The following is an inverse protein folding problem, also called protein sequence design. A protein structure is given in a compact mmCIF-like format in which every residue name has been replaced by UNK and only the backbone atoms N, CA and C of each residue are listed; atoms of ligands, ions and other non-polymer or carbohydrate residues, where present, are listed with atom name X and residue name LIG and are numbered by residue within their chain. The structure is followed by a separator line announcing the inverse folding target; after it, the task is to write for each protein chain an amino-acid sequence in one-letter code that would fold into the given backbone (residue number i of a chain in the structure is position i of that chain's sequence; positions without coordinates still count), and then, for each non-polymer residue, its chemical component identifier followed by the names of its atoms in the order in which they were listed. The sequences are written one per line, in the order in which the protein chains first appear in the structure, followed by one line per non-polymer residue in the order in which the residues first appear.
data_IF_152146364368
#
_entry.id   IF_152146364368
#
_cell.length_a   1.000
_cell.length_b   1.000
_cell.length_c   1.000
_cell.angle_alpha   90.00
_cell.angle_beta   90.00
_cell.angle_gamma   90.00
#
_symmetry.space_group_name_H-M   'P 1'
#
loop_
_entity.id
_entity.type
_entity.pdbx_description
1 polymer ?
#
# COMPACT_ATOMS: atom_id res chain seq x y z
N UNK A 1 -1.19 3.22 -36.96
CA UNK A 1 -2.14 2.78 -35.23
C UNK A 1 -1.45 3.06 -33.89
N UNK A 2 -1.62 3.79 -33.34
CA UNK A 2 -0.89 4.46 -32.16
C UNK A 2 -1.04 3.45 -30.90
N UNK A 3 0.24 3.05 -30.34
CA UNK A 3 -0.08 1.99 -29.34
C UNK A 3 -1.05 1.71 -28.43
N UNK A 4 -1.50 2.78 -28.31
CA UNK A 4 -2.28 3.45 -27.02
C UNK A 4 -4.13 2.71 -27.42
N UNK A 5 -4.12 2.73 -28.83
CA UNK A 5 -5.21 2.68 -29.59
C UNK A 5 -5.88 1.03 -29.78
N UNK A 6 -4.57 0.61 -29.63
CA UNK A 6 -4.24 -0.68 -29.80
C UNK A 6 -4.40 -1.53 -27.92
N UNK A 7 -3.87 -1.10 -27.58
CA UNK A 7 -3.97 -1.48 -26.13
C UNK A 7 -5.23 -1.30 -25.36
N UNK A 8 -6.15 0.16 -25.42
CA UNK A 8 -7.54 0.36 -25.51
C UNK A 8 -9.00 -0.74 -26.38
N UNK A 9 -8.94 -1.00 -27.19
CA UNK A 9 -8.97 -1.12 -28.64
C UNK A 9 -9.23 -3.05 -27.53
N UNK A 10 -7.85 -3.62 -26.92
CA UNK A 10 -7.70 -5.16 -26.39
C UNK A 10 -8.61 -5.21 -25.39
N UNK A 11 -8.20 -4.50 -24.38
CA UNK A 11 -9.01 -4.13 -23.04
C UNK A 11 -10.46 -4.23 -23.56
N UNK A 12 -10.79 -3.08 -24.34
CA UNK A 12 -12.65 -2.82 -24.58
C UNK A 12 -13.19 -4.02 -25.01
N UNK A 13 -12.42 -5.38 -25.88
CA UNK A 13 -12.63 -6.46 -26.36
C UNK A 13 -12.56 -7.39 -25.40
N UNK A 14 -11.44 -7.54 -24.56
CA UNK A 14 -11.28 -8.41 -23.30
C UNK A 14 -12.34 -8.27 -22.05
N UNK A 15 -13.26 -6.85 -21.66
CA UNK A 15 -13.64 -6.53 -20.95
C UNK A 15 -15.28 -6.85 -21.62
N UNK A 16 -15.30 -7.30 -22.92
CA UNK A 16 -16.92 -7.43 -23.67
C UNK A 16 -17.04 -9.16 -23.85
N UNK A 17 -15.81 -9.65 -23.31
CA UNK A 17 -16.10 -11.36 -23.80
C UNK A 17 -16.53 -12.18 -22.16
N UNK A 18 -16.02 -11.36 -21.25
CA UNK A 18 -15.96 -11.55 -19.83
C UNK A 18 -18.11 -12.35 -18.96
N UNK A 19 -18.18 -13.25 -18.99
CA UNK A 19 -19.69 -13.37 -18.71
C UNK A 19 -20.28 -13.20 -17.46
N UNK A 20 -21.75 -12.77 -17.56
CA UNK A 20 -21.60 -11.98 -16.52
C UNK A 20 -21.36 -12.97 -14.97
N UNK A 21 -21.14 -14.61 -15.12
CA UNK A 21 -21.28 -15.02 -13.57
C UNK A 21 -19.71 -15.40 -13.77
N UNK A 22 -18.80 -15.20 -14.83
CA UNK A 22 -17.30 -15.57 -14.23
C UNK A 22 -17.05 -14.24 -13.28
N UNK A 23 -17.51 -12.68 -14.06
CA UNK A 23 -17.40 -11.35 -13.65
C UNK A 23 -17.60 -11.19 -12.33
N UNK A 24 -18.63 -11.89 -11.67
CA UNK A 24 -18.84 -12.17 -10.17
C UNK A 24 -18.46 -12.41 -9.21
N UNK A 25 -18.33 -13.99 -9.98
CA UNK A 25 -17.02 -14.91 -9.47
C UNK A 25 -15.57 -13.86 -8.80
N UNK A 26 -15.46 -13.41 -9.87
CA UNK A 26 -13.79 -12.50 -10.15
C UNK A 26 -13.87 -11.60 -9.15
N UNK A 27 -15.23 -11.01 -8.78
CA UNK A 27 -15.28 -9.63 -7.62
C UNK A 27 -15.62 -10.50 -6.29
N UNK A 28 -16.36 -11.29 -6.46
CA UNK A 28 -16.32 -12.06 -5.26
C UNK A 28 -14.49 -12.49 -4.28
N UNK A 29 -13.83 -13.20 -5.20
CA UNK A 29 -12.66 -13.28 -4.96
C UNK A 29 -11.87 -12.13 -4.58
N UNK A 30 -11.62 -10.92 -5.45
CA UNK A 30 -10.94 -9.90 -5.58
C UNK A 30 -11.35 -9.07 -3.99
N UNK A 31 -12.71 -8.98 -3.57
CA UNK A 31 -13.03 -8.63 -2.49
C UNK A 31 -12.88 -9.39 -0.79
N UNK A 32 -12.40 -10.79 -1.09
CA UNK A 32 -11.93 -11.91 -0.48
C UNK A 32 -10.09 -11.22 -0.50
N UNK A 33 -9.44 -10.90 -1.35
CA UNK A 33 -8.36 -10.95 -1.11
C UNK A 33 -8.64 -9.55 -0.36
N UNK A 34 -9.00 -8.38 -0.96
CA UNK A 34 -8.94 -7.12 -0.15
C UNK A 34 -8.97 -7.75 1.17
N UNK A 35 -10.02 -8.38 1.63
CA UNK A 35 -10.30 -8.51 3.21
C UNK A 35 -9.10 -9.60 3.92
N UNK A 36 -8.40 -10.06 3.11
CA UNK A 36 -7.58 -11.20 3.92
C UNK A 36 -6.27 -10.39 3.98
N UNK A 37 -5.87 -9.21 2.67
CA UNK A 37 -4.82 -8.70 3.39
C UNK A 37 -5.00 -7.41 4.21
N UNK A 38 -6.42 -6.95 4.11
CA UNK A 38 -6.43 -5.86 5.03
C UNK A 38 -6.45 -6.56 6.67
N UNK A 39 -6.94 -7.91 6.70
CA UNK A 39 -6.77 -8.03 8.13
C UNK A 39 -4.97 -8.92 8.45
N UNK A 40 -4.59 -9.16 7.36
CA UNK A 40 -3.22 -9.24 7.98
C UNK A 40 -2.57 -8.11 7.93
N UNK A 41 -2.62 -7.09 7.80
CA UNK A 41 -2.23 -5.27 7.91
C UNK A 41 -2.68 -4.82 9.23
N UNK A 42 -3.44 -5.83 10.21
CA UNK A 42 -4.60 -5.19 11.16
C UNK A 42 -3.12 -6.19 12.51
N UNK A 43 -3.00 -7.22 12.26
CA UNK A 43 -1.94 -8.12 12.70
C UNK A 43 -0.86 -8.92 12.13
N UNK A 44 0.07 -7.76 11.73
CA UNK A 44 1.68 -7.87 11.20
C UNK A 44 2.27 -9.05 11.95
N UNK A 45 3.03 -9.62 11.38
CA UNK A 45 3.90 -10.79 12.01
C UNK A 45 4.61 -9.84 13.34
N UNK A 46 4.56 -10.50 14.16
CA UNK A 46 5.08 -10.07 16.05
C UNK A 46 6.07 -10.41 15.67
N UNK A 47 6.82 -9.92 15.71
CA UNK A 47 8.49 -9.89 16.06
C UNK A 47 8.33 -10.29 17.13
N UNK A 48 8.65 -11.39 18.30
CA UNK A 48 9.27 -11.36 19.45
C UNK A 48 10.40 -10.75 20.19
N UNK A 49 10.16 -9.11 19.98
CA UNK A 49 11.76 -8.70 19.75
C UNK A 49 12.08 -8.60 21.51
N UNK A 50 11.05 -8.63 22.28
CA UNK A 50 11.73 -8.94 23.62
C UNK A 50 12.32 -10.25 23.99
N UNK A 51 12.31 -11.51 23.29
CA UNK A 51 13.40 -12.35 23.47
C UNK A 51 14.48 -12.85 22.68
N UNK A 52 14.97 -11.84 21.37
CA UNK A 52 16.02 -11.43 20.91
C UNK A 52 16.58 -10.61 21.52
N UNK A 53 16.41 -9.22 22.10
CA UNK A 53 16.87 -8.21 22.72
C UNK A 53 17.39 -8.30 23.78
N UNK A 54 16.94 -9.67 24.62
CA UNK A 54 17.88 -10.39 25.55
C UNK A 54 18.62 -11.10 25.77
N UNK A 55 18.41 -12.01 24.78
CA UNK A 55 19.18 -13.08 23.72
C UNK A 55 20.72 -11.98 23.50
N UNK A 56 20.48 -11.23 22.89
CA UNK A 56 22.03 -9.84 22.11
C UNK A 56 22.20 -9.44 23.69
N UNK A 57 21.87 -8.76 24.40
CA UNK A 57 22.33 -8.41 25.57
C UNK A 57 23.31 -9.15 26.75
N UNK A 58 22.63 -10.41 26.49
CA UNK A 58 22.83 -11.77 27.30
C UNK A 58 24.18 -12.75 26.90
N UNK A 59 24.19 -12.34 25.62
CA UNK A 59 25.35 -13.21 24.54
C UNK A 59 26.88 -11.67 24.56
N UNK A 60 26.27 -10.64 24.92
CA UNK A 60 27.44 -9.68 25.14
C UNK A 60 27.71 -9.90 26.51
N UNK A 61 26.71 -9.31 27.20
CA UNK A 61 27.42 -9.77 29.00
C UNK A 61 28.47 -10.85 29.50
N UNK A 62 28.12 -11.82 28.56
CA UNK A 62 28.67 -13.57 28.71
C UNK A 62 29.94 -13.86 28.08
N UNK A 63 30.27 -12.96 27.34
CA UNK A 63 31.86 -13.29 26.48
C UNK A 63 32.96 -13.68 27.39
N UNK A 64 32.51 -15.13 27.78
CA UNK A 64 34.11 -15.52 28.55
C UNK A 64 34.79 -16.32 27.52
N UNK A 65 35.64 -15.93 27.01
CA UNK A 65 36.74 -16.11 25.88
C UNK A 65 36.64 -17.89 25.59
N UNK A 66 35.86 -18.68 26.12
CA UNK A 66 36.45 -20.16 26.08
C UNK A 66 35.13 -21.21 26.21
N UNK A 67 34.73 -21.01 26.01
CA UNK A 67 33.29 -21.67 25.96
C UNK A 67 32.36 -22.16 24.45
N UNK A 68 32.62 -23.55 24.11
CA UNK A 68 31.69 -23.58 22.86
C UNK A 68 30.18 -23.44 23.18
N UNK A 69 29.52 -22.50 22.11
CA UNK A 69 28.67 -21.68 22.02
C UNK A 69 27.93 -22.70 21.96
N UNK A 70 26.79 -23.07 22.70
CA UNK A 70 25.29 -23.97 22.39
C UNK A 70 24.95 -23.97 20.60
N UNK A 71 24.52 -24.85 20.28
CA UNK A 71 24.32 -24.79 18.85
C UNK A 71 22.88 -24.02 18.52
N UNK A 72 22.86 -22.85 18.27
CA UNK A 72 21.84 -22.01 18.09
C UNK A 72 20.74 -22.76 17.08
N UNK A 73 19.71 -23.01 17.42
CA UNK A 73 18.83 -23.88 16.61
C UNK A 73 18.17 -22.48 15.13
N UNK A 74 18.77 -23.53 14.31
CA UNK A 74 18.94 -22.89 13.11
C UNK A 74 17.70 -22.20 12.51
N UNK A 75 16.47 -22.12 12.89
CA UNK A 75 15.12 -21.15 12.42
C UNK A 75 14.84 -20.00 12.82
N UNK A 76 15.68 -18.91 13.72
CA UNK A 76 15.84 -17.82 13.73
C UNK A 76 16.24 -17.18 13.41
N UNK A 77 16.04 -15.94 12.51
CA UNK A 77 17.35 -15.06 11.77
C UNK A 77 17.98 -14.85 12.78
N UNK A 78 19.52 -15.22 12.29
CA UNK A 78 20.80 -14.29 13.26
C UNK A 78 20.77 -13.17 13.63
N UNK A 79 19.89 -12.46 12.01
CA UNK A 79 20.50 -10.67 12.01
C UNK A 79 19.35 -10.23 12.39
N UNK A 80 19.02 -9.33 13.11
CA UNK A 80 17.67 -7.98 13.11
C UNK A 80 17.40 -7.14 11.34
N UNK A 81 18.44 -7.45 10.88
CA UNK A 81 18.37 -6.96 9.18
C UNK A 81 17.62 -7.86 8.83
N UNK A 82 17.67 -9.40 9.06
CA UNK A 82 17.23 -10.03 8.54
C UNK A 82 15.85 -10.59 8.61
N UNK A 83 15.18 -9.91 9.93
CA UNK A 83 13.90 -9.62 10.40
C UNK A 83 13.23 -8.55 9.63
N UNK A 84 14.43 -7.67 9.65
CA UNK A 84 13.69 -6.55 8.82
C UNK A 84 13.54 -6.29 7.63
N UNK A 85 14.30 -6.96 6.72
CA UNK A 85 13.97 -7.28 5.35
C UNK A 85 12.84 -8.41 5.07
N UNK A 86 12.15 -9.57 5.68
CA UNK A 86 11.47 -10.37 5.73
C UNK A 86 10.27 -9.33 6.05
N UNK A 87 10.19 -8.53 7.11
CA UNK A 87 8.62 -8.06 7.37
C UNK A 87 8.60 -6.83 6.08
N UNK A 88 9.85 -6.09 5.93
CA UNK A 88 9.41 -4.98 4.92
C UNK A 88 8.66 -6.13 3.31
N UNK A 89 9.34 -7.05 3.23
CA UNK A 89 9.00 -8.23 1.88
C UNK A 89 7.18 -8.17 2.32
N UNK A 90 7.34 -8.61 3.18
CA UNK A 90 5.86 -8.92 3.73
C UNK A 90 4.52 -7.67 2.96
N UNK A 91 5.20 -6.38 4.01
CA UNK A 91 4.79 -5.39 3.52
C UNK A 91 4.79 -5.10 1.81
N UNK A 92 5.64 -5.11 1.26
CA UNK A 92 5.43 -4.75 -0.15
C UNK A 92 4.57 -5.71 -0.87
N UNK A 93 4.38 -7.35 -0.47
CA UNK A 93 3.82 -8.10 -1.11
C UNK A 93 2.38 -8.03 -0.94
N UNK A 94 1.90 -7.68 0.53
CA UNK A 94 0.64 -7.58 1.08
C UNK A 94 -0.13 -5.92 0.36
N UNK A 95 0.69 -4.83 0.57
CA UNK A 95 0.29 -4.03 -0.65
C UNK A 95 0.39 -3.88 -1.93
N UNK A 96 1.22 -4.82 -2.73
CA UNK A 96 1.08 -4.94 -4.18
C UNK A 96 -0.30 -5.74 -4.30
N UNK A 97 -0.77 -6.88 -3.89
CA UNK A 97 -1.36 -7.63 -4.26
C UNK A 97 -3.15 -7.24 -3.70
N UNK A 98 -3.00 -6.13 -2.69
CA UNK A 98 -3.70 -5.42 -2.00
C UNK A 98 -4.52 -4.46 -3.47
N UNK A 99 -3.59 -3.72 -3.71
CA UNK A 99 -3.50 -2.63 -4.84
C UNK A 99 -3.97 -3.60 -6.35
N UNK A 100 -3.55 -4.06 -6.31
CA UNK A 100 -3.72 -5.31 -7.68
C UNK A 100 -5.05 -5.39 -7.81
N UNK A 101 -5.83 -5.84 -6.18
CA UNK A 101 -7.32 -6.38 -5.57
C UNK A 101 -8.16 -5.69 -6.14
N UNK A 102 -7.73 -4.21 -5.31
CA UNK A 102 -8.68 -2.93 -5.66
C UNK A 102 -8.78 -2.42 -7.27
N UNK A 103 -7.54 -2.61 -7.76
CA UNK A 103 -7.43 -2.49 -9.45
C UNK A 103 -8.64 -3.10 -10.02
N UNK A 104 -8.16 -4.59 -9.82
CA UNK A 104 -9.21 -5.71 -10.61
C UNK A 104 -10.86 -5.36 -10.10
N UNK A 105 -10.84 -5.26 -8.53
CA UNK A 105 -11.98 -4.84 -8.73
C UNK A 105 -12.95 -3.53 -9.37
N UNK A 106 -12.24 -2.24 -8.87
CA UNK A 106 -12.22 -1.35 -9.90
C UNK A 106 -12.61 -1.61 -11.52
N UNK A 107 -12.02 -2.29 -12.12
CA UNK A 107 -11.78 -2.64 -13.47
C UNK A 107 -13.11 -3.56 -13.74
N UNK A 108 -13.09 -4.68 -12.89
CA UNK A 108 -14.82 -5.52 -13.26
C UNK A 108 -16.04 -4.74 -13.19
N UNK A 109 -16.45 -3.80 -12.44
CA UNK A 109 -17.52 -2.73 -12.03
C UNK A 109 -17.90 -2.36 -12.93
N UNK A 110 -19.41 -2.71 -13.21
CA UNK A 110 -20.09 -2.58 -14.86
C UNK A 110 -20.16 -0.71 -14.37
N UNK A 111 -19.59 -0.22 -15.73
CA UNK A 111 -19.23 1.25 -15.86
C UNK A 111 -20.90 2.35 -16.44
N UNK A 112 -21.70 1.02 -16.09
CA UNK A 112 -22.99 1.94 -16.46
C UNK A 112 -23.85 2.44 -15.46
N UNK A 113 -24.08 1.73 -14.28
CA UNK A 113 -24.73 2.14 -13.31
C UNK A 113 -24.01 2.85 -12.13
N UNK A 114 -25.04 3.75 -11.70
CA UNK A 114 -24.92 4.21 -10.53
C UNK A 114 -24.32 4.24 -9.42
N UNK A 115 -24.57 3.05 -8.70
CA UNK A 115 -24.15 2.30 -7.88
C UNK A 115 -22.86 2.00 -7.69
N UNK A 116 -22.30 1.87 -9.15
CA UNK A 116 -21.03 1.43 -9.52
C UNK A 116 -19.97 2.87 -8.85
N UNK A 117 -20.67 3.83 -9.35
CA UNK A 117 -19.96 5.17 -8.84
C UNK A 117 -19.58 5.23 -7.17
N UNK A 118 -20.93 5.24 -6.71
CA UNK A 118 -20.64 5.11 -5.13
C UNK A 118 -19.48 3.91 -4.37
N UNK A 119 -19.53 2.76 -5.42
CA UNK A 119 -18.55 1.71 -4.95
C UNK A 119 -17.00 2.35 -5.35
N UNK A 120 -16.93 3.05 -6.09
CA UNK A 120 -15.40 3.20 -6.85
C UNK A 120 -15.49 4.53 -5.40
N UNK A 121 -15.99 5.42 -5.48
CA UNK A 121 -15.65 6.29 -3.71
C UNK A 121 -15.11 5.41 -2.66
N UNK A 122 -15.91 3.95 -2.18
CA UNK A 122 -15.84 3.45 -0.91
C UNK A 122 -14.49 2.85 -1.20
N UNK A 123 -14.27 2.20 -2.55
CA UNK A 123 -12.91 1.65 -2.80
C UNK A 123 -11.89 2.82 -2.64
N UNK A 124 -11.69 4.00 -2.98
CA UNK A 124 -10.94 5.02 -2.67
C UNK A 124 -10.67 5.11 -1.37
N UNK A 125 -11.78 5.30 -0.74
CA UNK A 125 -11.63 5.54 0.81
C UNK A 125 -11.61 4.40 1.29
N UNK A 126 -11.10 2.96 1.55
CA UNK A 126 -10.94 2.30 1.48
C UNK A 126 -9.05 1.75 1.40
N UNK A 127 -8.59 2.53 0.02
CA UNK A 127 -7.33 2.30 -0.11
C UNK A 127 -6.85 3.42 1.01
N UNK A 128 -7.20 4.46 0.77
CA UNK A 128 -7.07 5.69 1.97
C UNK A 128 -6.95 4.95 3.31
N UNK A 129 -7.69 4.28 3.83
CA UNK A 129 -7.81 3.90 5.06
C UNK A 129 -6.73 2.98 4.97
N UNK A 130 -5.94 1.58 4.05
CA UNK A 130 -5.32 1.09 4.28
C UNK A 130 -3.97 1.84 4.15
N UNK A 131 -3.56 2.88 3.66
CA UNK A 131 -2.65 3.36 3.74
C UNK A 131 -1.88 4.35 4.87
N UNK A 132 -3.58 4.52 5.59
CA UNK A 132 -2.95 5.21 6.92
C UNK A 132 -2.77 4.10 8.05
N UNK A 133 -3.81 3.01 7.73
CA UNK A 133 -3.24 1.81 8.56
C UNK A 133 -1.88 1.55 8.35
N UNK A 134 -1.59 0.95 7.39
CA UNK A 134 0.01 0.68 7.09
C UNK A 134 1.28 1.92 7.49
N UNK A 135 0.73 3.24 7.57
CA UNK A 135 1.49 4.09 7.63
C UNK A 135 1.66 3.95 9.59
N UNK A 136 0.94 3.80 10.27
CA UNK A 136 0.51 3.80 11.58
C UNK A 136 1.35 2.19 12.25
N UNK A 137 1.19 1.66 11.79
CA UNK A 137 1.85 -0.22 11.61
C UNK A 137 3.66 0.11 11.13
N UNK A 138 3.37 0.35 10.32
CA UNK A 138 4.84 0.41 9.89
C UNK A 138 5.86 1.36 10.93
N UNK A 139 5.20 2.48 11.69
CA UNK A 139 6.31 3.84 12.09
C UNK A 139 6.61 2.77 13.41
N UNK A 140 5.67 1.82 14.25
CA UNK A 140 6.17 1.33 15.38
C UNK A 140 7.75 0.31 15.00
N UNK A 141 7.55 0.06 14.26
CA UNK A 141 8.44 -0.85 13.23
C UNK A 141 9.26 -0.38 12.93
N UNK A 142 9.26 0.51 12.47
CA UNK A 142 10.78 1.52 11.84
C UNK A 142 11.33 2.04 12.86
N UNK A 143 10.81 2.78 13.85
CA UNK A 143 11.55 3.55 15.15
C UNK A 143 12.04 2.31 15.52
N UNK A 144 11.99 1.42 16.14
CA UNK A 144 12.42 0.40 16.42
C UNK A 144 13.92 -0.05 15.57
N UNK A 145 13.73 -0.34 13.88
CA UNK A 145 14.78 -0.84 13.41
C UNK A 145 15.49 0.36 12.96
N UNK A 146 15.28 1.59 12.45
CA UNK A 146 16.21 2.76 12.51
C UNK A 146 17.05 3.10 13.81
N UNK A 147 16.98 2.65 14.54
CA UNK A 147 17.84 2.95 15.79
C UNK A 147 18.83 2.39 15.43
N UNK A 148 19.21 0.81 14.72
CA UNK A 148 19.89 -0.07 14.86
C UNK A 148 20.53 -0.31 13.44
N UNK A 149 20.17 0.28 12.36
CA UNK A 149 20.83 0.04 10.94
C UNK A 149 20.73 0.88 10.25
N UNK A 150 21.48 1.07 9.24
CA UNK A 150 21.84 2.28 8.39
C UNK A 150 21.22 2.37 6.66
N UNK A 151 20.68 0.94 6.93
CA UNK A 151 20.42 0.39 5.47
C UNK A 151 19.11 -0.21 5.55
N UNK A 152 17.93 0.75 5.21
CA UNK A 152 16.48 1.09 5.46
C UNK A 152 15.68 0.99 4.05
N UNK A 153 16.27 1.00 2.29
CA UNK A 153 16.11 1.30 1.62
C UNK A 153 14.51 1.05 0.70
N UNK A 154 14.74 -0.44 1.49
CA UNK A 154 13.12 -1.07 1.28
C UNK A 154 11.94 -0.70 1.61
N UNK A 155 12.36 -0.05 3.29
CA UNK A 155 11.14 0.62 3.15
C UNK A 155 10.44 2.03 2.63
N UNK A 156 12.06 2.90 1.60
CA UNK A 156 11.41 3.93 1.10
C UNK A 156 10.93 3.54 -0.03
N UNK A 157 11.19 2.41 -0.79
CA UNK A 157 10.53 1.61 -1.77
C UNK A 157 9.09 1.32 -1.52
N UNK A 158 8.92 0.76 -0.14
CA UNK A 158 7.07 0.34 -0.10
C UNK A 158 6.71 1.34 0.11
N UNK A 159 7.21 2.43 0.83
CA UNK A 159 6.54 4.00 0.48
C UNK A 159 5.90 4.64 -0.19
N UNK A 160 7.25 4.71 -1.16
CA UNK A 160 7.02 5.44 -3.09
C UNK A 160 5.95 4.49 -3.51
N UNK A 161 5.91 3.23 -3.67
CA UNK A 161 5.12 2.08 -4.31
C UNK A 161 4.04 2.45 -4.12
N UNK A 162 3.85 2.45 -2.56
CA UNK A 162 1.83 2.60 -1.90
C UNK A 162 1.76 3.58 -2.49
N UNK A 163 2.38 4.86 -2.29
CA UNK A 163 1.92 6.26 -2.99
C UNK A 163 1.60 6.24 -4.11
N UNK A 164 2.39 5.83 -4.50
CA UNK A 164 2.38 5.89 -6.27
C UNK A 164 0.47 4.72 -6.89
N UNK A 165 0.29 3.98 -6.05
CA UNK A 165 -0.30 2.96 -6.20
C UNK A 165 -1.79 3.87 -5.84
N UNK A 166 -1.97 4.76 -4.58
CA UNK A 166 -2.78 5.72 -4.17
C UNK A 166 -3.41 6.83 -5.23
N UNK A 167 -2.01 7.22 -5.75
CA UNK A 167 -2.45 7.95 -6.67
C UNK A 167 -2.92 7.62 -8.06
N UNK A 168 -2.83 6.13 -8.61
CA UNK A 168 -3.01 5.82 -9.61
C UNK A 168 -4.65 5.61 -9.58
N UNK A 169 -4.85 4.75 -8.36
CA UNK A 169 -6.68 4.47 -7.76
C UNK A 169 -6.94 5.96 -7.90
N UNK A 170 -6.69 7.26 -7.25
CA UNK A 170 -7.40 8.38 -7.27
C UNK A 170 -7.22 8.93 -8.50
N UNK A 171 -6.51 8.86 -9.52
CA UNK A 171 -6.70 9.10 -10.42
C UNK A 171 -7.42 8.61 -11.90
N UNK A 172 -7.54 7.13 -10.96
CA UNK A 172 -8.79 6.44 -12.17
C UNK A 172 -9.76 6.49 -11.50
N UNK A 173 -10.21 6.48 -10.20
CA UNK A 173 -11.67 7.17 -9.56
C UNK A 173 -11.93 8.61 -10.49
N UNK A 174 -10.81 9.32 -10.57
CA UNK A 174 -11.01 10.83 -11.33
C UNK A 174 -11.80 10.61 -12.44
N UNK A 175 -10.89 10.14 -13.41
CA UNK A 175 -11.05 10.02 -14.74
C UNK A 175 -12.65 8.63 -14.92
N UNK A 176 -12.87 7.93 -13.95
CA UNK A 176 -14.26 7.17 -13.89
C UNK A 176 -15.08 7.98 -13.77
N UNK A 177 -14.93 8.91 -12.48
CA UNK A 177 -15.98 9.86 -12.93
C UNK A 177 -16.43 11.16 -13.74
N UNK A 178 -15.38 11.19 -14.20
CA UNK A 178 -15.63 12.59 -15.50
C UNK A 178 -16.27 12.31 -16.38
N UNK A 179 -15.88 10.77 -16.78
CA UNK A 179 -16.32 10.07 -17.66
C UNK A 179 -17.87 9.86 -17.87
N UNK A 180 -18.20 9.72 -16.50
CA UNK A 180 -19.77 9.36 -16.32
C UNK A 180 -20.14 10.67 -16.56
N UNK A 181 -20.33 11.58 -15.38
CA UNK A 181 -20.53 12.90 -15.78
C UNK A 181 -20.58 13.35 -17.09
N UNK A 182 -19.68 13.36 -18.14
CA UNK A 182 -19.34 13.84 -19.73
C UNK A 182 -20.51 12.79 -20.26
N UNK A 183 -20.74 11.85 -20.34
CA UNK A 183 -21.60 10.43 -20.60
C UNK A 183 -23.03 10.91 -20.44
N UNK A 184 -23.59 10.94 -19.18
CA UNK A 184 -24.56 11.20 -18.64
C UNK A 184 -25.42 11.87 -18.25
N UNK A 185 -24.75 13.41 -17.96
CA UNK A 185 -25.47 14.41 -17.66
C UNK A 185 -25.28 15.69 -19.15
N UNK A 186 -24.70 15.11 -20.33
CA UNK A 186 -24.95 16.38 -21.34
C UNK A 186 -24.21 17.20 -20.95
N UNK A 187 -23.59 17.38 -19.98
CA UNK A 187 -23.06 18.53 -19.55
C UNK A 187 -21.77 19.33 -19.90
N UNK A 188 -22.18 20.51 -20.94
CA UNK A 188 -20.85 20.88 -21.43
C UNK A 188 -19.32 22.16 -20.20
N UNK A 189 -20.13 22.49 -19.52
CA UNK A 189 -19.64 23.22 -18.88
C UNK A 189 -18.50 22.83 -18.42
N UNK A 190 -17.07 23.26 -18.44
CA UNK A 190 -15.88 23.41 -17.45
C UNK A 190 -15.90 23.42 -16.07
N UNK A 191 -17.26 23.88 -15.63
CA UNK A 191 -17.27 24.29 -14.27
C UNK A 191 -17.20 23.18 -13.05
N UNK A 192 -18.42 22.12 -13.23
CA UNK A 192 -18.64 21.34 -12.78
C UNK A 192 -17.22 20.15 -12.73
N UNK A 193 -16.68 19.79 -13.69
CA UNK A 193 -15.55 19.43 -14.30
C UNK A 193 -13.89 20.04 -13.22
N UNK A 194 -14.17 20.96 -12.60
CA UNK A 194 -13.57 21.49 -11.67
C UNK A 194 -13.79 21.33 -9.99
N UNK A 195 -15.52 21.30 -9.98
CA UNK A 195 -16.22 21.24 -8.94
C UNK A 195 -15.70 19.54 -7.97
N UNK A 196 -15.98 18.65 -9.38
CA UNK A 196 -15.63 17.32 -9.09
C UNK A 196 -14.15 16.96 -8.39
N UNK A 197 -12.99 17.37 -9.58
CA UNK A 197 -12.22 17.24 -9.09
C UNK A 197 -11.85 17.98 -7.81
N UNK A 198 -11.99 18.93 -7.56
CA UNK A 198 -11.46 19.47 -6.06
C UNK A 198 -11.41 18.94 -4.72
N UNK A 199 -12.82 18.02 -4.57
CA UNK A 199 -12.69 17.19 -3.60
C UNK A 199 -11.74 15.84 -3.32
N UNK A 200 -11.40 15.78 -4.85
CA UNK A 200 -10.80 14.43 -5.32
C UNK A 200 -9.01 14.57 -5.52
N UNK A 201 -8.59 16.11 -5.34
CA UNK A 201 -7.78 16.80 -4.96
C UNK A 201 -7.39 16.65 -3.69
N UNK A 202 -8.40 16.92 -2.68
CA UNK A 202 -8.05 16.86 -1.51
C UNK A 202 -7.95 15.46 -0.72
N UNK A 203 -8.73 14.43 -1.28
CA UNK A 203 -8.21 13.27 -1.15
C UNK A 203 -6.87 12.62 -1.65
N UNK A 204 -6.45 12.63 -2.84
CA UNK A 204 -4.72 12.88 -2.75
C UNK A 204 -4.17 13.57 -2.15
N UNK A 205 -4.01 14.83 -1.95
CA UNK A 205 -3.58 15.55 -1.15
C UNK A 205 -3.72 15.41 0.48
N UNK A 206 -4.31 14.67 1.06
CA UNK A 206 -5.16 14.52 2.53
C UNK A 206 -3.61 13.77 2.90
N UNK A 207 -3.28 12.58 2.11
CA UNK A 207 -2.01 11.91 2.66
C UNK A 207 -0.81 12.02 2.69
N UNK A 208 -0.20 13.32 1.47
CA UNK A 208 0.61 14.30 1.15
C UNK A 208 1.42 14.86 1.97
N UNK A 209 0.02 15.43 3.21
CA UNK A 209 0.87 16.08 4.14
C UNK A 209 1.53 15.46 5.65
N UNK A 210 0.83 14.33 6.08
CA UNK A 210 1.19 13.55 6.72
C UNK A 210 2.56 12.80 6.05
N UNK A 211 3.06 13.00 4.88
CA UNK A 211 3.80 11.73 4.49
C UNK A 211 5.21 13.20 4.38
N UNK A 212 5.13 14.21 4.12
CA UNK A 212 5.85 15.95 3.74
C UNK A 212 6.09 15.46 5.50
N UNK A 213 5.33 16.21 6.08
CA UNK A 213 5.75 16.61 7.77
C UNK A 213 6.20 15.41 8.22
N UNK A 214 6.46 14.02 8.06
CA UNK A 214 6.98 12.98 8.61
C UNK A 214 8.59 13.12 7.49
N UNK A 215 8.54 13.44 6.51
CA UNK A 215 9.82 13.31 5.90
C UNK A 215 10.54 14.11 6.11
N UNK A 216 10.09 15.20 6.49
CA UNK A 216 10.60 16.56 7.25
C UNK A 216 11.41 16.63 8.71
N UNK A 217 10.19 16.19 9.35
CA UNK A 217 10.81 15.28 10.68
C UNK A 217 11.81 14.82 10.69
N UNK A 218 12.17 13.90 9.82
CA UNK A 218 13.25 12.67 9.71
C UNK A 218 14.48 13.27 8.68
N UNK A 219 14.25 14.33 8.00
CA UNK A 219 15.05 15.17 7.38
C UNK A 219 15.79 16.16 8.49
N UNK A 220 15.18 16.81 9.01
CA UNK A 220 15.35 17.88 10.88
C UNK A 220 16.52 17.21 11.43
N UNK A 221 15.78 15.51 11.84
CA UNK A 221 16.37 15.28 12.98
C UNK A 221 17.94 14.25 12.55
N UNK A 222 18.02 13.67 11.32
CA UNK A 222 19.46 13.52 10.43
C UNK A 222 20.51 14.80 10.36
N UNK A 223 19.98 16.16 10.32
CA UNK A 223 20.82 17.35 10.17
C UNK A 223 21.32 17.57 11.70
N UNK A 224 20.69 17.14 12.97
CA UNK A 224 20.76 16.98 14.02
C UNK A 224 21.53 16.58 14.91
N UNK A 225 22.26 14.97 14.09
CA UNK A 225 22.15 13.74 14.94
C UNK A 225 24.05 13.93 14.69
N UNK A 226 24.42 14.92 13.58
CA UNK A 226 25.59 15.26 12.95
C UNK A 226 26.70 16.83 13.28
N UNK A 227 25.94 17.11 14.61
CA UNK A 227 26.80 18.44 15.06
C UNK A 227 27.32 17.75 16.76
#
# INVERSE_FOLDING_TARGET
MSCYETFKTAIARGKRTISDETRNLFLVVTVLIITTTYNASLAPPKVKLSDTVRADRQSEALAIPDYPTPTKNQWFPDSIDAIADVFSMYWLYNSLIFWASVGLTAFLLPSRSSVCFFLHIALSFLGTCYMLLMAATSFDVIYYFQSKSDSNDWYYVNFIMNYLFALFLSLFVAYRIALYVRLKLAMTSRRVYLILIAPLSVVVLAPIIPAVVLAEKLWRRDVKGHV
#
